data_IF_494743280723
#
_entry.id   IF_494743280723
#
_cell.length_a   1.000
_cell.length_b   1.000
_cell.length_c   1.000
_cell.angle_alpha   90.00
_cell.angle_beta   90.00
_cell.angle_gamma   90.00
#
_symmetry.space_group_name_H-M   'P 1'
#
loop_
_entity.id
_entity.type
_entity.pdbx_description
1 polymer ?
#
# COMPACT_ATOMS: atom_id res chain seq x y z
N UNK A 1 -18.09 11.15 -22.77
CA UNK A 1 -17.63 10.04 -22.92
C UNK A 1 -18.53 9.47 -21.78
N UNK A 2 -19.20 8.20 -22.07
CA UNK A 2 -20.08 7.15 -21.36
C UNK A 2 -19.81 6.52 -20.37
N UNK A 3 -19.49 7.09 -18.97
CA UNK A 3 -18.92 5.85 -17.94
C UNK A 3 -20.12 5.27 -17.69
N UNK A 4 -20.04 3.80 -17.19
CA UNK A 4 -20.72 3.14 -16.52
C UNK A 4 -21.34 3.57 -15.37
N UNK A 5 -22.49 3.49 -15.31
CA UNK A 5 -23.63 3.92 -14.29
C UNK A 5 -24.38 3.10 -13.55
N UNK A 6 -24.47 2.24 -14.12
CA UNK A 6 -25.46 0.81 -13.69
C UNK A 6 -25.47 -0.60 -13.99
N UNK A 7 -25.31 -1.07 -13.56
CA UNK A 7 -25.91 -2.71 -13.82
C UNK A 7 -27.06 -3.12 -13.56
N UNK A 8 -28.15 -3.87 -13.45
CA UNK A 8 -28.96 -4.62 -13.13
C UNK A 8 -29.16 -5.78 -14.00
N UNK A 9 -29.51 -6.75 -12.82
CA UNK A 9 -29.36 -8.38 -13.30
C UNK A 9 -30.78 -8.90 -12.51
N UNK A 10 -30.39 -10.38 -12.17
CA UNK A 10 -30.81 -11.10 -11.29
C UNK A 10 -30.10 -12.37 -11.01
N UNK A 11 -29.74 -12.70 -9.68
CA UNK A 11 -29.02 -13.95 -9.31
C UNK A 11 -29.34 -14.67 -9.15
N UNK A 12 -28.79 -16.29 -9.03
CA UNK A 12 -29.65 -17.49 -9.30
C UNK A 12 -30.91 -18.09 -8.35
N UNK A 13 -31.28 -16.97 -7.17
CA UNK A 13 -32.11 -17.39 -6.29
C UNK A 13 -33.58 -16.40 -7.18
N UNK A 14 -33.62 -16.12 -8.45
CA UNK A 14 -33.83 -14.96 -8.80
C UNK A 14 -34.29 -13.42 -8.18
N UNK A 15 -33.29 -12.87 -7.09
CA UNK A 15 -33.35 -11.77 -6.66
C UNK A 15 -32.68 -11.05 -7.69
N UNK A 16 -33.29 -9.89 -7.38
CA UNK A 16 -33.11 -8.60 -8.24
C UNK A 16 -31.49 -8.10 -7.67
N UNK A 17 -30.62 -7.83 -8.78
CA UNK A 17 -29.28 -7.13 -8.05
C UNK A 17 -28.87 -6.25 -9.10
N UNK A 18 -28.72 -5.12 -7.55
CA UNK A 18 -28.34 -3.52 -8.63
C UNK A 18 -26.92 -3.33 -8.59
N UNK A 19 -25.72 -2.71 -9.28
CA UNK A 19 -24.63 -2.28 -8.64
C UNK A 19 -24.74 -0.83 -9.55
N UNK A 20 -24.33 0.35 -8.73
CA UNK A 20 -24.51 1.39 -9.05
C UNK A 20 -22.80 2.02 -9.25
N UNK A 21 -22.74 2.82 -9.80
CA UNK A 21 -21.37 3.55 -9.72
C UNK A 21 -21.32 5.09 -9.70
N UNK A 22 -20.59 5.93 -9.07
CA UNK A 22 -20.57 7.37 -8.99
C UNK A 22 -19.10 7.49 -9.15
N UNK A 23 -18.77 8.19 -9.76
CA UNK A 23 -17.11 8.81 -9.95
C UNK A 23 -17.21 9.82 -9.54
N UNK A 24 -15.92 10.00 -9.07
CA UNK A 24 -15.26 11.26 -8.31
C UNK A 24 -15.57 12.66 -9.25
N UNK A 25 -15.52 13.01 -10.40
CA UNK A 25 -14.98 14.15 -11.16
C UNK A 25 -16.53 14.35 -11.37
N UNK A 26 -17.88 13.84 -11.32
CA UNK A 26 -19.21 14.22 -11.38
C UNK A 26 -19.72 14.79 -10.06
N UNK A 27 -18.74 14.44 -8.70
CA UNK A 27 -18.83 15.33 -7.44
C UNK A 27 -18.35 16.61 -7.73
N UNK A 28 -18.88 17.73 -6.86
CA UNK A 28 -18.71 19.11 -6.65
C UNK A 28 -17.49 19.05 -6.22
N UNK A 29 -17.13 18.60 -5.16
CA UNK A 29 -15.57 18.37 -4.25
C UNK A 29 -14.57 17.76 -5.44
N UNK A 30 -14.53 17.36 -6.10
CA UNK A 30 -13.58 16.46 -7.04
C UNK A 30 -13.85 17.03 -8.54
N UNK A 31 -14.07 18.52 -8.42
CA UNK A 31 -14.26 18.93 -9.55
C UNK A 31 -12.87 19.52 -10.61
N UNK A 32 -11.90 19.34 -8.98
CA UNK A 32 -10.33 19.78 -10.19
C UNK A 32 -9.70 18.38 -10.59
N UNK A 33 -10.52 17.17 -10.55
CA UNK A 33 -10.43 15.91 -11.43
C UNK A 33 -11.02 16.05 -12.84
N UNK A 34 -12.38 16.84 -13.36
CA UNK A 34 -13.06 16.67 -14.69
C UNK A 34 -12.00 18.05 -14.97
N UNK A 35 -12.45 18.69 -14.22
CA UNK A 35 -11.37 20.11 -15.27
C UNK A 35 -9.41 19.67 -15.70
N UNK A 36 -8.80 18.67 -14.76
CA UNK A 36 -7.58 17.84 -14.98
C UNK A 36 -7.81 16.83 -16.33
N UNK A 37 -9.20 16.50 -16.80
CA UNK A 37 -9.49 15.19 -17.45
C UNK A 37 -9.07 13.59 -16.65
N UNK A 38 -9.25 13.82 -15.12
CA UNK A 38 -9.52 12.06 -14.53
C UNK A 38 -10.31 12.31 -14.61
N UNK A 39 -11.19 11.31 -15.25
CA UNK A 39 -12.38 11.00 -15.39
C UNK A 39 -12.83 9.31 -14.81
N UNK A 40 -12.05 8.43 -14.28
CA UNK A 40 -11.83 7.08 -14.49
C UNK A 40 -12.58 6.76 -13.02
N UNK A 41 -11.68 7.56 -11.61
CA UNK A 41 -11.89 7.14 -10.37
C UNK A 41 -12.97 6.92 -10.01
N UNK A 42 -13.54 6.25 -9.27
CA UNK A 42 -14.70 5.60 -9.03
C UNK A 42 -15.31 6.37 -7.61
N UNK A 43 -15.84 7.32 -7.00
CA UNK A 43 -15.99 7.63 -5.63
C UNK A 43 -16.79 6.24 -5.03
N UNK A 44 -17.81 5.89 -5.28
CA UNK A 44 -18.55 4.82 -4.25
C UNK A 44 -19.07 3.68 -5.74
N UNK A 45 -19.18 2.61 -4.89
CA UNK A 45 -19.62 1.38 -5.47
C UNK A 45 -20.81 0.86 -5.03
N UNK A 46 -21.94 0.69 -4.96
CA UNK A 46 -23.48 0.33 -4.34
C UNK A 46 -23.62 -1.06 -4.90
N UNK A 47 -23.42 -2.06 -4.40
CA UNK A 47 -24.29 -3.39 -4.49
C UNK A 47 -25.38 -3.61 -4.13
N UNK A 48 -26.63 -3.91 -4.45
CA UNK A 48 -27.73 -4.07 -3.76
C UNK A 48 -28.21 -5.76 -4.09
N UNK A 49 -28.72 -6.09 -3.31
CA UNK A 49 -29.15 -7.50 -3.62
C UNK A 49 -30.83 -7.42 -2.42
N UNK A 50 -31.96 -7.84 -3.22
CA UNK A 50 -33.51 -7.69 -2.40
C UNK A 50 -33.42 -6.42 -1.31
N UNK A 51 -33.33 -6.34 -0.39
CA UNK A 51 -33.86 -5.34 0.32
C UNK A 51 -32.50 -4.59 1.12
N UNK A 52 -31.23 -5.34 0.75
CA UNK A 52 -29.75 -5.16 1.75
C UNK A 52 -29.14 -4.26 0.46
N UNK A 53 -27.57 -3.83 1.30
CA UNK A 53 -26.83 -3.40 0.22
C UNK A 53 -25.58 -3.37 0.68
N UNK A 54 -24.44 -3.10 -0.15
CA UNK A 54 -22.84 -3.02 0.39
C UNK A 54 -22.64 -1.74 -0.39
N UNK A 55 -22.29 -0.78 0.00
CA UNK A 55 -21.11 0.48 -0.67
C UNK A 55 -19.79 0.63 0.04
N UNK A 56 -19.01 0.46 -1.22
CA UNK A 56 -17.83 1.37 -1.12
C UNK A 56 -17.96 2.22 -1.38
N UNK A 57 -16.92 2.99 -0.58
CA UNK A 57 -17.01 4.74 -0.74
C UNK A 57 -15.30 4.77 -0.72
N UNK A 58 -14.83 5.36 -1.54
CA UNK A 58 -13.52 5.97 -1.83
C UNK A 58 -13.65 7.50 -1.89
N UNK A 59 -12.86 7.98 -0.86
CA UNK A 59 -12.06 9.88 -0.92
C UNK A 59 -11.06 10.05 -1.52
N UNK A 60 -10.59 10.41 -2.05
CA UNK A 60 -9.53 11.47 -2.59
C UNK A 60 -9.12 12.44 -2.38
N UNK A 61 -7.78 12.86 -2.18
CA UNK A 61 -7.40 14.17 -2.08
C UNK A 61 -6.28 14.50 -3.21
N UNK A 62 -6.50 16.17 -3.92
CA UNK A 62 -5.96 16.27 -5.03
C UNK A 62 -4.47 17.16 -4.78
N UNK A 63 -3.70 17.81 -5.50
CA UNK A 63 -4.07 17.77 -6.93
C UNK A 63 -3.68 16.94 -7.79
N UNK A 64 -3.40 15.32 -7.42
CA UNK A 64 -3.34 14.10 -7.69
C UNK A 64 -4.32 13.03 -7.17
N UNK A 65 -4.97 12.11 -7.90
CA UNK A 65 -6.45 11.57 -7.06
C UNK A 65 -5.52 10.23 -6.27
N UNK A 66 -4.82 10.67 -5.28
CA UNK A 66 -4.45 9.76 -4.10
C UNK A 66 -5.76 9.76 -3.02
N UNK A 67 -5.96 8.00 -2.88
CA UNK A 67 -7.39 7.37 -2.16
C UNK A 67 -6.70 7.83 -0.75
N UNK A 68 -7.64 8.94 0.00
CA UNK A 68 -7.63 9.66 1.12
C UNK A 68 -7.90 8.52 2.12
N UNK A 69 -9.28 7.87 2.16
CA UNK A 69 -10.07 7.33 2.36
C UNK A 69 -10.63 6.32 1.86
N UNK A 70 -10.65 4.88 2.50
CA UNK A 70 -11.44 3.59 2.00
C UNK A 70 -12.81 3.45 2.87
N UNK A 71 -13.85 3.09 2.87
CA UNK A 71 -14.47 2.90 3.67
C UNK A 71 -15.90 2.03 3.12
N UNK A 72 -16.41 1.05 3.84
CA UNK A 72 -18.14 0.40 3.27
C UNK A 72 -19.20 0.95 4.59
N UNK A 73 -20.34 0.93 3.62
CA UNK A 73 -21.34 1.21 4.28
C UNK A 73 -22.34 -0.26 3.72
N UNK A 74 -22.78 -0.92 5.38
CA UNK A 74 -23.28 -2.12 4.81
C UNK A 74 -24.81 -1.54 5.45
N UNK A 75 -25.58 -1.28 4.90
CA UNK A 75 -27.45 -1.55 5.00
C UNK A 75 -27.18 0.16 6.15
N UNK A 76 -26.32 1.28 6.13
CA UNK A 76 -26.36 1.89 7.31
C UNK A 76 -25.23 1.90 8.24
N UNK A 77 -24.65 1.09 8.32
CA UNK A 77 -23.29 0.66 9.06
C UNK A 77 -22.39 0.93 8.11
N UNK A 78 -21.42 2.07 8.76
CA UNK A 78 -20.18 2.65 8.02
C UNK A 78 -18.49 1.80 9.33
N UNK A 79 -18.03 1.65 8.12
CA UNK A 79 -16.87 1.29 8.46
C UNK A 79 -15.51 1.41 8.00
N UNK A 80 -14.54 2.22 7.99
CA UNK A 80 -13.48 2.57 7.67
C UNK A 80 -12.52 1.78 7.84
N UNK A 81 -11.87 1.08 6.58
CA UNK A 81 -10.79 0.25 6.06
C UNK A 81 -9.40 0.74 6.33
N UNK A 82 -9.15 1.72 5.73
CA UNK A 82 -8.39 3.26 5.48
C UNK A 82 -8.24 4.53 5.63
N UNK A 83 -7.38 5.12 6.01
CA UNK A 83 -7.74 6.46 6.43
C UNK A 83 -5.94 7.00 6.15
N UNK A 84 -5.97 7.90 4.98
CA UNK A 84 -4.26 8.27 5.10
C UNK A 84 -4.26 10.01 5.90
N UNK A 85 -3.47 10.19 6.90
CA UNK A 85 -3.60 11.12 7.40
C UNK A 85 -2.08 12.55 7.09
N UNK A 86 -1.34 11.91 6.61
CA UNK A 86 -0.21 12.91 6.06
C UNK A 86 0.65 11.85 4.95
N UNK A 87 0.75 12.78 3.64
CA UNK A 87 1.34 12.52 2.55
C UNK A 87 2.87 12.68 2.59
N UNK A 88 4.33 12.60 1.50
CA UNK A 88 5.34 13.08 1.46
C UNK A 88 5.40 14.08 0.76
N UNK A 89 6.30 14.62 -0.20
CA UNK A 89 6.31 15.60 -1.25
C UNK A 89 5.80 15.23 -2.72
N UNK A 90 6.25 13.83 -3.17
CA UNK A 90 5.31 13.25 -4.19
C UNK A 90 3.79 12.81 -3.76
N UNK A 91 3.42 13.26 -2.60
CA UNK A 91 2.01 11.88 -2.75
C UNK A 91 2.10 10.92 -2.33
N UNK A 92 3.19 10.32 -1.94
CA UNK A 92 3.14 9.30 -1.43
C UNK A 92 2.53 9.32 0.33
N UNK A 93 1.54 8.16 0.26
CA UNK A 93 1.38 8.24 2.30
C UNK A 93 2.28 7.75 3.09
N UNK A 94 2.83 8.74 3.79
CA UNK A 94 3.91 8.55 5.13
C UNK A 94 2.82 8.27 6.99
N UNK A 95 1.81 8.53 6.70
CA UNK A 95 1.39 8.06 7.73
C UNK A 95 -0.04 8.01 7.65
N UNK A 96 -0.49 6.79 8.12
CA UNK A 96 -2.28 6.37 7.54
C UNK A 96 -3.14 5.47 9.25
N UNK A 97 -4.00 5.20 9.09
CA UNK A 97 -4.65 3.90 9.61
C UNK A 97 -5.05 3.23 8.90
N UNK A 98 -5.04 1.98 9.18
CA UNK A 98 -5.53 0.88 8.72
C UNK A 98 -6.69 0.37 9.50
N UNK A 99 -7.86 0.67 9.87
CA UNK A 99 -8.69 0.34 10.96
C UNK A 99 -8.06 1.10 11.69
N UNK A 100 -8.28 0.83 13.04
CA UNK A 100 -7.72 1.35 14.00
C UNK A 100 -6.23 1.32 14.39
N UNK A 101 -5.21 0.94 13.43
CA UNK A 101 -3.72 0.47 13.79
C UNK A 101 -2.92 1.34 12.73
N UNK A 102 -2.29 2.64 13.66
CA UNK A 102 -1.70 3.18 12.58
C UNK A 102 -0.33 2.66 12.16
N UNK A 103 0.12 2.88 11.37
CA UNK A 103 0.96 2.40 9.94
C UNK A 103 2.05 3.82 9.45
N UNK A 104 3.12 3.83 9.72
CA UNK A 104 4.14 4.77 8.92
C UNK A 104 4.69 4.10 7.68
N UNK A 105 4.70 4.38 6.92
CA UNK A 105 5.67 4.49 5.76
C UNK A 105 6.88 5.31 5.36
N UNK A 106 7.38 4.94 4.97
CA UNK A 106 8.81 5.40 4.71
C UNK A 106 9.25 5.16 3.48
N UNK A 107 9.20 6.05 2.75
CA UNK A 107 9.51 6.00 1.50
C UNK A 107 11.28 6.38 1.28
N UNK A 108 11.58 5.87 -0.02
CA UNK A 108 12.71 6.73 -0.55
C UNK A 108 13.06 6.89 -1.91
N UNK A 109 14.36 7.16 -2.71
CA UNK A 109 14.50 7.17 -4.23
C UNK A 109 13.82 8.30 -5.00
N UNK A 110 13.75 9.91 -3.90
CA UNK A 110 12.16 10.64 -4.75
C UNK A 110 11.05 9.99 -4.69
N UNK A 111 10.86 9.25 -3.74
CA UNK A 111 9.65 8.93 -3.39
C UNK A 111 9.30 8.04 -4.01
N UNK A 112 10.34 6.79 -4.94
CA UNK A 112 9.80 5.80 -6.22
C UNK A 112 9.51 4.61 -5.18
N UNK A 113 10.22 4.39 -4.11
CA UNK A 113 10.46 3.03 -3.08
C UNK A 113 9.68 3.10 -2.02
N UNK A 114 9.04 2.07 -1.15
CA UNK A 114 8.51 1.86 0.22
C UNK A 114 10.14 1.12 0.75
N UNK A 115 10.83 2.18 1.33
CA UNK A 115 11.88 1.30 2.06
C UNK A 115 11.17 0.56 3.60
N UNK A 116 10.20 0.97 4.09
CA UNK A 116 9.89 0.72 5.67
C UNK A 116 8.37 0.56 6.28
N UNK A 117 7.63 -0.24 6.35
CA UNK A 117 6.57 -0.02 7.03
C UNK A 117 6.22 -0.48 8.74
N UNK A 118 6.20 0.56 9.05
CA UNK A 118 5.94 0.62 10.81
C UNK A 118 3.76 0.65 11.34
N UNK A 119 3.72 -0.78 11.53
CA UNK A 119 2.83 -0.71 12.37
C UNK A 119 2.53 -1.13 14.13
N UNK A 120 1.97 -0.13 14.10
CA UNK A 120 1.68 0.23 16.10
C UNK A 120 2.49 0.81 16.13
N UNK A 121 2.84 2.60 15.73
CA UNK A 121 3.69 3.69 15.68
C UNK A 121 3.32 4.74 15.39
N UNK A 122 2.99 5.74 16.72
CA UNK A 122 3.07 6.86 15.61
C UNK A 122 3.98 7.61 14.72
N UNK A 123 3.71 8.31 13.86
CA UNK A 123 4.42 9.06 13.27
C UNK A 123 5.34 9.90 13.94
N UNK A 124 5.33 10.68 14.70
CA UNK A 124 6.02 11.21 16.02
C UNK A 124 7.11 10.54 16.25
N UNK A 125 6.73 9.59 17.09
CA UNK A 125 7.47 8.38 17.44
C UNK A 125 8.47 7.60 16.46
N UNK A 126 8.21 7.67 15.17
CA UNK A 126 9.10 7.23 14.06
C UNK A 126 10.08 8.16 13.86
N UNK A 127 9.61 9.61 13.73
CA UNK A 127 10.84 10.56 13.29
C UNK A 127 11.31 11.02 14.49
N UNK A 128 11.57 10.81 15.73
CA UNK A 128 12.02 10.74 16.80
C UNK A 128 13.49 10.16 16.52
N UNK A 129 12.54 8.77 16.66
CA UNK A 129 13.72 7.57 16.66
C UNK A 129 14.56 7.58 15.14
N UNK A 130 13.58 7.67 14.20
CA UNK A 130 14.52 8.21 12.89
C UNK A 130 15.49 9.35 13.09
N UNK A 131 15.73 10.83 13.72
CA UNK A 131 16.11 11.33 13.81
C UNK A 131 15.84 12.39 12.72
N UNK A 132 14.74 12.55 12.00
CA UNK A 132 14.40 13.21 11.08
C UNK A 132 13.10 13.72 10.69
N UNK A 133 11.95 13.85 10.04
CA UNK A 133 11.03 14.04 9.14
C UNK A 133 11.00 12.39 8.33
N UNK A 134 10.22 12.02 8.44
CA UNK A 134 9.81 10.81 7.75
C UNK A 134 9.25 11.48 5.79
N UNK A 135 8.70 12.33 5.92
CA UNK A 135 8.31 13.15 4.48
C UNK A 135 9.61 13.61 4.29
N UNK A 136 10.68 14.58 4.40
CA UNK A 136 11.74 14.94 3.79
C UNK A 136 12.99 13.53 3.58
N UNK A 137 12.68 12.36 4.39
CA UNK A 137 13.35 10.99 4.12
C UNK A 137 13.34 10.78 2.71
N UNK A 138 12.03 10.91 2.38
CA UNK A 138 11.69 10.62 0.78
C UNK A 138 12.64 11.25 -0.15
N UNK A 139 13.23 11.85 -0.23
CA UNK A 139 13.73 12.77 -1.03
C UNK A 139 15.55 12.20 -0.87
N UNK A 140 15.40 11.25 0.10
CA UNK A 140 17.22 10.65 0.52
C UNK A 140 17.30 9.22 -0.62
N UNK A 141 18.84 8.67 -0.71
CA UNK A 141 18.93 7.81 -1.65
C UNK A 141 18.71 6.51 -0.56
N UNK A 142 18.99 5.36 -1.12
CA UNK A 142 18.70 4.27 -0.66
C UNK A 142 20.31 3.85 -0.14
N UNK A 143 21.00 4.61 0.50
CA UNK A 143 22.36 4.41 0.03
C UNK A 143 22.48 3.53 2.40
N UNK A 144 23.49 2.92 2.05
CA UNK A 144 23.65 1.64 3.26
C UNK A 144 23.56 2.36 4.66
N UNK A 145 24.02 3.90 4.56
CA UNK A 145 23.95 4.63 6.04
C UNK A 145 22.59 4.96 6.22
N UNK A 146 21.65 5.46 4.80
CA UNK A 146 19.82 5.54 5.58
C UNK A 146 19.63 4.47 5.79
N UNK A 147 19.45 3.19 5.10
CA UNK A 147 18.95 2.11 5.53
C UNK A 147 19.01 1.26 7.04
N UNK A 148 20.50 1.93 7.32
CA UNK A 148 20.95 1.72 8.76
C UNK A 148 20.49 2.19 9.75
N UNK A 149 19.80 3.53 9.27
CA UNK A 149 19.39 4.48 10.47
C UNK A 149 17.67 3.79 10.42
N UNK A 150 17.19 3.42 9.48
CA UNK A 150 15.74 3.11 9.70
C UNK A 150 15.69 1.35 9.98
N UNK A 151 16.88 0.43 10.09
CA UNK A 151 17.02 -0.51 10.74
C UNK A 151 17.23 -0.27 12.20
N UNK A 152 17.54 0.51 12.83
CA UNK A 152 17.77 0.97 14.01
C UNK A 152 16.91 1.62 14.75
N UNK A 153 15.43 1.80 14.02
CA UNK A 153 14.52 2.11 14.79
C UNK A 153 13.54 1.26 14.97
N UNK A 154 13.98 0.01 14.85
CA UNK A 154 13.25 -1.40 15.61
C UNK A 154 13.71 -1.70 16.92
N UNK A 155 14.99 -0.96 17.15
CA UNK A 155 15.57 -1.39 18.37
C UNK A 155 15.27 -0.38 19.40
N UNK A 156 14.19 1.07 18.70
CA UNK A 156 13.88 2.27 19.09
C UNK A 156 12.68 2.44 19.84
N UNK A 157 11.33 1.72 19.30
CA UNK A 157 10.51 1.37 19.62
C UNK A 157 9.83 0.17 19.67
N UNK A 158 9.68 -0.27 20.84
CA UNK A 158 8.81 -1.65 20.89
C UNK A 158 7.32 -1.89 20.62
N UNK A 159 7.15 -3.14 20.83
CA UNK A 159 5.36 -3.02 19.95
C UNK A 159 4.96 -2.63 18.50
N UNK A 160 5.88 -2.46 17.56
CA UNK A 160 6.01 -2.56 16.63
C UNK A 160 6.22 -3.66 15.67
N UNK A 161 5.32 -3.66 14.37
CA UNK A 161 5.23 -4.67 13.19
C UNK A 161 6.50 -3.77 12.74
N UNK A 162 7.68 -4.54 12.02
CA UNK A 162 8.37 -3.20 11.45
C UNK A 162 9.08 -4.41 10.15
N UNK A 163 8.85 -3.98 9.23
CA UNK A 163 8.87 -4.43 7.79
C UNK A 163 10.14 -3.68 7.18
N UNK A 164 11.28 -4.18 6.27
CA UNK A 164 12.29 -3.32 5.79
C UNK A 164 12.86 -3.77 4.40
N UNK A 165 12.36 -3.28 3.54
CA UNK A 165 12.70 -3.68 2.01
C UNK A 165 14.05 -3.21 1.49
N UNK A 166 14.60 -3.67 0.83
CA UNK A 166 16.24 -3.22 -0.32
C UNK A 166 15.70 -3.73 -1.04
N UNK A 167 16.62 -2.86 -2.14
CA UNK A 167 16.40 -2.98 -3.31
C UNK A 167 18.01 -2.83 -4.23
N UNK A 168 18.31 -2.88 -5.88
CA UNK A 168 19.18 -3.31 -6.42
C UNK A 168 19.19 -1.40 -6.81
N UNK A 169 20.11 -1.28 -7.61
CA UNK A 169 20.52 0.31 -8.27
C UNK A 169 19.27 0.25 -8.99
N UNK A 170 18.94 -0.62 -9.62
CA UNK A 170 17.56 -0.75 -11.15
C UNK A 170 16.56 -0.71 -9.83
N UNK A 171 16.35 -0.38 -9.11
CA UNK A 171 15.38 -0.54 -8.13
C UNK A 171 14.17 -1.54 -7.88
N UNK A 172 14.60 -2.53 -8.22
CA UNK A 172 14.09 -3.97 -8.05
C UNK A 172 14.56 -4.29 -6.44
N UNK A 173 13.15 -4.66 -6.04
CA UNK A 173 13.06 -5.83 -4.57
C UNK A 173 14.51 -6.55 -4.38
N UNK A 174 15.08 -6.49 -3.56
CA UNK A 174 16.76 -7.92 -3.22
C UNK A 174 16.02 -8.44 -1.82
N UNK A 175 15.48 -7.96 -1.43
CA UNK A 175 14.92 -8.29 0.22
C UNK A 175 13.90 -7.84 1.16
N UNK A 176 13.22 -8.68 1.47
CA UNK A 176 12.09 -7.96 2.67
C UNK A 176 12.35 -8.99 4.05
N UNK A 177 12.81 -8.05 4.80
CA UNK A 177 12.88 -8.43 6.26
C UNK A 177 11.56 -8.10 6.92
N UNK A 178 10.84 -9.50 7.36
CA UNK A 178 9.53 -9.17 8.25
C UNK A 178 9.58 -8.71 10.03
N UNK A 179 8.55 -8.44 10.55
CA UNK A 179 8.56 -8.57 12.33
C UNK A 179 9.71 -9.28 12.71
N UNK A 180 9.37 -10.69 12.60
CA UNK A 180 9.86 -11.65 13.16
C UNK A 180 11.44 -11.85 12.87
N UNK A 181 12.01 -10.78 11.97
CA UNK A 181 13.92 -10.89 11.34
C UNK A 181 13.58 -11.72 10.54
N UNK A 182 12.63 -12.72 10.25
CA UNK A 182 12.88 -13.33 8.75
C UNK A 182 13.28 -12.57 8.03
N UNK A 183 14.09 -12.78 6.69
CA UNK A 183 14.13 -11.78 5.92
C UNK A 183 14.38 -12.97 4.49
N UNK A 184 13.36 -12.73 3.49
CA UNK A 184 13.14 -13.14 2.22
C UNK A 184 13.83 -12.45 1.21
N UNK A 185 14.75 -12.90 0.43
CA UNK A 185 15.41 -12.60 -0.55
C UNK A 185 14.94 -13.23 -2.07
N UNK A 186 15.10 -12.06 -3.23
CA UNK A 186 14.47 -12.31 -4.55
C UNK A 186 15.65 -12.36 -5.47
N UNK A 187 15.71 -13.30 -6.07
CA UNK A 187 16.88 -13.60 -7.13
C UNK A 187 15.62 -13.17 -8.53
N UNK A 188 16.60 -12.55 -9.66
CA UNK A 188 16.01 -12.26 -11.00
C UNK A 188 16.97 -12.84 -12.22
N UNK A 189 16.56 -13.02 -13.02
CA UNK A 189 17.48 -13.44 -14.23
C UNK A 189 17.70 -12.06 -14.96
N UNK A 190 18.36 -12.39 -16.27
CA UNK A 190 18.75 -10.78 -16.36
C UNK A 190 18.04 -10.14 -17.31
N UNK A 191 16.97 -10.74 -17.48
CA UNK A 191 15.52 -9.70 -17.84
C UNK A 191 14.62 -9.52 -16.65
N UNK A 192 15.42 -9.49 -15.94
CA UNK A 192 14.84 -8.64 -14.67
C UNK A 192 13.42 -9.31 -13.96
N UNK A 193 12.85 -11.00 -14.66
CA UNK A 193 12.08 -11.37 -13.95
C UNK A 193 12.29 -12.36 -12.22
N UNK A 194 11.37 -12.29 -11.86
CA UNK A 194 11.94 -13.44 -10.61
C UNK A 194 12.17 -14.73 -11.13
N UNK A 195 12.82 -15.31 -10.32
CA UNK A 195 13.50 -16.71 -10.46
C UNK A 195 13.21 -17.24 -9.46
N UNK A 196 13.67 -17.21 -8.22
CA UNK A 196 13.40 -17.42 -7.11
C UNK A 196 12.89 -16.47 -5.73
N UNK A 197 12.27 -17.02 -4.66
CA UNK A 197 12.94 -16.37 -3.74
C UNK A 197 13.28 -17.33 -2.32
N UNK A 198 13.95 -17.06 -1.16
CA UNK A 198 13.84 -17.98 -0.55
C UNK A 198 14.95 -17.29 0.96
N UNK A 199 14.97 -17.98 2.00
CA UNK A 199 15.61 -17.30 3.23
C UNK A 199 16.57 -17.68 3.15
N UNK A 200 17.37 -17.32 4.69
CA UNK A 200 19.23 -17.92 5.24
C UNK A 200 18.22 -18.28 6.42
N UNK A 201 18.84 -19.86 6.57
CA UNK A 201 18.52 -20.40 8.26
C UNK A 201 19.96 -20.80 8.86
N UNK A 202 19.38 -20.53 9.83
CA UNK A 202 20.88 -21.21 10.80
C UNK A 202 20.59 -22.52 11.16
N UNK A 203 21.09 -23.84 10.50
CA UNK A 203 21.03 -24.99 10.20
C UNK A 203 22.95 -26.02 10.70
N UNK A 204 22.65 -26.79 11.31
CA UNK A 204 23.75 -27.34 11.56
C UNK A 204 25.16 -26.57 12.00
N UNK A 205 25.31 -25.30 12.66
CA UNK A 205 26.74 -24.71 12.32
C UNK A 205 26.36 -23.29 11.63
N UNK A 206 25.81 -23.51 10.31
CA UNK A 206 26.04 -22.74 9.52
C UNK A 206 24.65 -22.25 8.69
N UNK A 207 24.37 -21.07 7.87
CA UNK A 207 23.57 -20.71 7.22
C UNK A 207 23.37 -21.49 5.51
N UNK A 208 21.95 -22.14 5.78
CA UNK A 208 21.85 -22.60 5.12
C UNK A 208 20.45 -21.84 4.12
N UNK A 209 20.76 -21.92 2.66
CA UNK A 209 19.57 -21.34 1.73
C UNK A 209 18.49 -22.28 2.02
N UNK A 210 17.04 -22.13 2.27
CA UNK A 210 15.89 -22.51 2.07
C UNK A 210 15.32 -22.06 0.78
N UNK A 211 15.10 -22.71 -0.45
CA UNK A 211 13.84 -21.94 -1.42
C UNK A 211 12.58 -22.26 -0.68
N UNK A 212 11.97 -20.82 -1.29
CA UNK A 212 10.24 -20.99 -0.84
C UNK A 212 9.33 -21.33 -2.09
N UNK A 213 9.96 -20.76 -3.41
CA UNK A 213 9.75 -20.79 -4.59
C UNK A 213 10.49 -21.08 -5.75
N UNK A 214 9.97 -21.45 -6.53
CA UNK A 214 10.93 -21.70 -7.87
C UNK A 214 9.76 -21.16 -9.24
N UNK A 215 10.56 -20.07 -10.03
CA UNK A 215 9.71 -19.40 -11.03
C UNK A 215 10.54 -19.62 -12.38
N UNK A 216 9.81 -21.10 -13.28
CA UNK A 216 9.99 -21.00 -14.70
C UNK A 216 9.13 -19.84 -15.75
N UNK A 217 10.14 -19.62 -16.81
CA UNK A 217 9.18 -18.97 -17.53
C UNK A 217 9.37 -19.57 -18.77
N UNK A 218 8.14 -20.35 -19.88
CA UNK A 218 8.31 -20.80 -21.00
C UNK A 218 8.26 -20.00 -21.94
N UNK A 219 8.92 -20.00 -22.94
CA UNK A 219 9.09 -19.26 -24.17
C UNK A 219 8.18 -20.24 -25.13
N UNK A 220 7.41 -20.00 -25.71
CA UNK A 220 6.20 -20.29 -26.91
C UNK A 220 6.81 -19.19 -27.94
#
# INVERSE_FOLDING_TARGET
YKQLSQIAGRNSDGKSTLTEYVYAATLPEYKWMEEAHILSPVSSKKEQTGGSYLKEVYQYMGPIPYIKQISTDRDGYVHKHYTVQAVDGYGNPIYLHEESTPVVLIWGAEGQRLISRIENATLNQVEEALGMNVKDFSSSDISATNLLKIENIRHKISGTHFYIYKYTNELRLVSETKPNGITVFYKYDFLGRLTENYIMEFKDGDYQKRILNIYDYNYY
#
